data_IF_413714018262
#
_entry.id   IF_413714018262
#
_cell.length_a   1.000
_cell.length_b   1.000
_cell.length_c   1.000
_cell.angle_alpha   90.00
_cell.angle_beta   90.00
_cell.angle_gamma   90.00
#
_symmetry.space_group_name_H-M   'P 1'
#
loop_
_entity.id
_entity.type
_entity.pdbx_description
1 polymer ?
#
# COMPACT_ATOMS: atom_id res chain seq x y z
N UNK A 1 7.31 11.21 34.81
CA UNK A 1 8.25 9.89 34.49
C UNK A 1 7.90 8.36 34.51
N UNK A 2 7.11 7.63 33.92
CA UNK A 2 6.41 6.71 33.47
C UNK A 2 7.46 5.77 33.34
N UNK A 3 8.26 4.84 33.95
CA UNK A 3 8.86 4.03 33.91
C UNK A 3 8.94 2.65 33.06
N UNK A 4 9.41 3.14 31.80
CA UNK A 4 9.36 1.89 31.07
C UNK A 4 10.69 0.58 31.25
N UNK A 5 9.41 -0.37 31.49
CA UNK A 5 10.19 -1.52 31.56
C UNK A 5 11.12 -2.14 30.32
N UNK A 6 12.34 -2.63 30.93
CA UNK A 6 13.23 -2.84 29.34
C UNK A 6 12.92 -4.44 29.01
N UNK A 7 13.59 -4.97 27.90
CA UNK A 7 13.09 -6.11 26.90
C UNK A 7 13.20 -7.36 27.95
N UNK A 8 14.32 -7.43 29.02
CA UNK A 8 14.58 -8.44 30.04
C UNK A 8 13.93 -8.42 30.93
N UNK A 9 13.33 -7.12 31.89
CA UNK A 9 12.54 -7.20 32.65
C UNK A 9 11.16 -7.88 32.27
N UNK A 10 10.72 -7.54 31.13
CA UNK A 10 9.45 -8.26 30.71
C UNK A 10 9.57 -9.62 30.12
N UNK A 11 10.90 -10.12 29.72
CA UNK A 11 11.04 -11.51 29.79
C UNK A 11 11.17 -12.44 30.95
N UNK A 12 12.08 -11.40 31.74
CA UNK A 12 11.48 -12.83 33.17
C UNK A 12 10.58 -12.45 33.79
N UNK A 13 9.77 -11.43 33.89
CA UNK A 13 8.25 -11.79 34.20
C UNK A 13 7.43 -12.60 33.92
N UNK A 14 7.19 -12.70 31.92
CA UNK A 14 7.15 -13.70 31.60
C UNK A 14 7.06 -14.99 32.07
N UNK A 15 8.74 -15.49 32.21
CA UNK A 15 8.72 -17.02 32.39
C UNK A 15 8.28 -16.70 34.29
N UNK A 16 8.51 -16.15 35.05
CA UNK A 16 7.98 -16.52 36.18
C UNK A 16 6.90 -16.35 36.29
N UNK A 17 5.74 -16.27 35.83
CA UNK A 17 4.45 -15.98 36.04
C UNK A 17 4.01 -17.64 35.14
N UNK A 18 5.20 -18.28 34.70
CA UNK A 18 4.68 -19.44 33.90
C UNK A 18 4.54 -19.76 32.30
N UNK A 19 4.54 -18.27 31.26
CA UNK A 19 4.56 -18.56 30.27
C UNK A 19 5.92 -18.70 29.52
N UNK A 20 6.06 -20.18 28.61
CA UNK A 20 6.70 -20.74 28.16
C UNK A 20 8.04 -19.79 27.59
N UNK A 21 8.89 -20.29 27.69
CA UNK A 21 10.13 -20.01 26.50
C UNK A 21 10.04 -19.86 25.42
N UNK A 22 9.37 -21.00 24.86
CA UNK A 22 9.64 -21.46 23.75
C UNK A 22 8.06 -20.14 22.92
N UNK A 23 6.59 -19.91 23.49
CA UNK A 23 5.94 -19.15 23.38
C UNK A 23 6.82 -17.60 23.03
N UNK A 24 7.68 -17.41 24.21
CA UNK A 24 8.39 -16.18 24.42
C UNK A 24 9.08 -15.72 23.15
N UNK A 25 10.06 -16.86 22.75
CA UNK A 25 10.72 -16.58 21.45
C UNK A 25 9.95 -16.71 19.89
N UNK A 26 8.84 -17.32 19.80
CA UNK A 26 7.94 -17.73 19.29
C UNK A 26 7.24 -15.82 19.13
N UNK A 27 7.10 -15.10 20.41
CA UNK A 27 6.71 -13.89 20.04
C UNK A 27 8.00 -13.02 19.57
N UNK A 28 8.97 -13.54 19.89
CA UNK A 28 10.28 -12.34 19.27
C UNK A 28 10.20 -12.57 17.89
N UNK A 29 9.52 -13.77 17.19
CA UNK A 29 9.99 -14.17 15.72
C UNK A 29 8.39 -14.03 15.03
N UNK A 30 7.28 -14.01 15.74
CA UNK A 30 5.92 -14.10 14.94
C UNK A 30 5.48 -12.58 15.07
N UNK A 31 6.07 -12.29 13.54
CA UNK A 31 5.24 -10.42 12.99
C UNK A 31 3.85 -10.19 12.93
N UNK A 32 3.72 -9.44 12.89
CA UNK A 32 2.39 -8.89 12.63
C UNK A 32 2.39 -8.80 10.86
N UNK A 33 1.41 -9.18 10.47
CA UNK A 33 0.49 -9.91 9.31
C UNK A 33 0.07 -8.24 8.55
N UNK A 34 0.36 -7.99 7.33
CA UNK A 34 -0.40 -7.12 6.50
C UNK A 34 -1.83 -7.44 6.31
N UNK A 35 -2.66 -6.76 6.50
CA UNK A 35 -4.32 -6.85 5.85
C UNK A 35 -4.68 -5.67 5.12
N UNK A 36 -3.81 -4.89 4.82
CA UNK A 36 -4.72 -3.91 4.03
C UNK A 36 -5.14 -3.95 3.04
N UNK A 37 -5.00 -5.24 2.07
CA UNK A 37 -5.18 -5.66 1.08
C UNK A 37 -6.89 -6.43 1.24
N UNK A 38 -6.73 -6.63 2.29
CA UNK A 38 -8.32 -7.22 2.66
C UNK A 38 -9.42 -6.76 2.28
N UNK A 39 -8.96 -5.73 2.61
CA UNK A 39 -9.96 -4.47 2.60
C UNK A 39 -10.47 -4.18 0.97
N UNK A 40 -10.12 -5.00 0.22
CA UNK A 40 -10.74 -4.81 -1.10
C UNK A 40 -11.24 -5.34 -1.80
N UNK A 41 -11.74 -7.26 -1.33
CA UNK A 41 -11.91 -8.15 -1.88
C UNK A 41 -12.94 -8.26 -0.67
N UNK A 42 -13.14 -8.15 1.08
CA UNK A 42 -14.17 -8.76 1.72
C UNK A 42 -15.01 -7.61 2.20
N UNK A 43 -16.24 -8.05 2.30
CA UNK A 43 -17.17 -7.09 2.76
C UNK A 43 -17.81 -7.74 4.11
N UNK A 44 -18.47 -6.45 4.86
CA UNK A 44 -18.71 -6.25 5.76
C UNK A 44 -20.32 -7.46 6.16
N UNK A 45 -19.99 -8.06 7.03
CA UNK A 45 -21.05 -8.79 7.18
C UNK A 45 -21.84 -8.81 8.73
N UNK A 46 -23.04 -7.77 8.54
CA UNK A 46 -23.92 -8.12 9.54
C UNK A 46 -23.31 -7.53 10.55
N UNK A 47 -23.64 -7.61 11.89
CA UNK A 47 -24.25 -6.50 13.07
C UNK A 47 -22.91 -7.44 13.85
N UNK A 48 -22.12 -6.73 14.99
CA UNK A 48 -21.36 -6.79 15.85
C UNK A 48 -21.69 -7.68 16.55
N UNK A 49 -21.05 -8.63 16.78
CA UNK A 49 -21.68 -10.10 17.67
C UNK A 49 -20.33 -10.07 18.73
N UNK A 50 -20.73 -10.88 19.71
CA UNK A 50 -19.73 -10.76 20.73
C UNK A 50 -19.67 -12.71 21.22
N UNK A 51 -18.02 -12.66 20.64
CA UNK A 51 -17.09 -14.64 20.54
C UNK A 51 -16.23 -13.98 21.41
N UNK A 52 -15.83 -15.78 21.43
CA UNK A 52 -14.26 -16.39 21.90
C UNK A 52 -14.09 -16.11 20.97
N UNK A 53 -12.87 -15.04 21.42
CA UNK A 53 -11.68 -14.98 20.01
C UNK A 53 -10.44 -16.43 20.45
N UNK A 54 -9.48 -16.86 19.67
CA UNK A 54 -8.89 -17.65 20.07
C UNK A 54 -7.73 -16.81 19.63
N UNK A 55 -6.45 -16.95 20.17
CA UNK A 55 -5.46 -15.62 20.71
C UNK A 55 -4.43 -15.84 19.56
N UNK A 56 -4.17 -17.44 19.03
CA UNK A 56 -3.75 -17.22 17.99
C UNK A 56 -3.84 -17.09 16.35
N UNK A 57 -5.28 -16.47 16.54
CA UNK A 57 -5.64 -15.83 14.96
C UNK A 57 -5.77 -14.90 15.17
N UNK A 58 -5.03 -14.02 15.98
CA UNK A 58 -4.78 -12.91 16.20
C UNK A 58 -3.71 -12.50 15.34
N UNK A 59 -3.72 -11.84 14.11
CA UNK A 59 -2.50 -11.64 13.30
C UNK A 59 -1.96 -10.18 13.03
N UNK A 60 -3.06 -9.43 13.75
CA UNK A 60 -3.02 -7.82 13.45
C UNK A 60 -3.36 -6.93 14.58
N UNK A 61 -2.87 -5.70 14.46
CA UNK A 61 -3.47 -4.97 15.46
C UNK A 61 -3.66 -3.30 15.05
N UNK A 62 -4.86 -2.45 14.72
CA UNK A 62 -4.95 -1.40 13.88
C UNK A 62 -4.22 -0.38 14.20
N UNK A 63 -3.24 -0.26 15.21
CA UNK A 63 -2.02 0.68 15.46
C UNK A 63 -0.53 0.67 15.10
N UNK A 64 0.05 -0.97 14.85
CA UNK A 64 1.18 -1.13 14.49
C UNK A 64 1.56 -1.49 13.10
N UNK A 65 2.66 -0.52 12.27
CA UNK A 65 3.06 -1.40 11.28
C UNK A 65 2.83 -2.75 11.11
N UNK A 66 2.60 -3.39 9.48
CA UNK A 66 2.89 -5.11 9.70
C UNK A 66 4.63 -5.13 9.79
N UNK A 67 4.65 -6.35 10.05
CA UNK A 67 6.10 -6.94 9.92
C UNK A 67 7.27 -6.88 11.46
N UNK A 68 6.35 -6.28 12.60
CA UNK A 68 7.00 -5.98 13.70
C UNK A 68 6.63 -7.22 14.42
N UNK A 69 7.72 -7.36 15.09
CA UNK A 69 7.56 -9.14 16.13
C UNK A 69 6.36 -8.45 17.23
N UNK A 70 5.67 -9.43 17.66
CA UNK A 70 4.60 -9.14 19.14
C UNK A 70 5.26 -8.81 19.97
N UNK A 71 6.76 -9.41 20.28
CA UNK A 71 7.05 -9.04 21.80
C UNK A 71 8.11 -7.61 21.54
N UNK A 72 8.07 -7.04 20.35
CA UNK A 72 8.46 -5.54 20.04
C UNK A 72 7.07 -4.41 20.52
N UNK A 73 6.65 -5.12 19.95
CA UNK A 73 5.17 -4.20 20.17
C UNK A 73 4.76 -4.14 21.72
N UNK A 74 5.03 -4.73 22.73
CA UNK A 74 4.68 -5.01 24.10
C UNK A 74 5.96 -3.79 24.90
N UNK A 75 7.02 -3.35 24.05
CA UNK A 75 8.04 -2.66 24.01
C UNK A 75 7.99 -1.34 23.98
N UNK A 76 7.79 -1.33 22.31
CA UNK A 76 7.92 0.07 21.40
C UNK A 76 7.07 0.99 20.76
N UNK A 77 6.20 1.81 21.84
CA UNK A 77 5.16 2.93 21.79
C UNK A 77 5.37 3.87 20.52
N UNK A 78 6.36 3.77 20.37
CA UNK A 78 6.70 5.00 19.22
C UNK A 78 6.88 4.56 17.62
N UNK A 79 7.02 3.38 17.37
CA UNK A 79 6.86 2.75 15.82
C UNK A 79 5.55 2.51 15.30
N UNK A 80 4.28 2.03 16.81
CA UNK A 80 3.21 1.69 16.56
C UNK A 80 2.00 2.19 16.92
N UNK A 81 2.18 3.76 17.40
CA UNK A 81 1.56 5.13 17.61
C UNK A 81 0.59 4.43 18.97
N UNK A 82 1.22 3.41 19.75
CA UNK A 82 0.97 3.14 20.97
C UNK A 82 1.05 4.07 22.30
N UNK A 83 0.23 4.16 23.09
CA UNK A 83 0.89 4.87 24.00
C UNK A 83 1.17 4.15 25.03
N UNK A 84 2.32 4.66 25.36
CA UNK A 84 3.58 3.94 26.19
C UNK A 84 2.95 3.63 27.86
N UNK A 85 1.92 4.68 28.60
CA UNK A 85 1.05 4.73 30.09
C UNK A 85 0.47 3.23 29.67
N UNK A 86 -0.15 3.23 28.51
CA UNK A 86 -1.55 2.30 28.10
C UNK A 86 -0.34 0.59 28.70
N UNK A 87 0.45 0.81 27.91
CA UNK A 87 1.85 -0.79 27.94
C UNK A 87 1.64 -0.51 29.05
N UNK A 88 2.33 0.37 29.95
CA UNK A 88 3.15 0.11 31.24
C UNK A 88 1.77 -0.43 32.09
N UNK A 89 0.56 -0.04 32.21
CA UNK A 89 -0.62 -0.27 32.64
C UNK A 89 -1.01 -2.13 32.84
N UNK A 90 -0.82 -2.60 31.65
CA UNK A 90 -1.29 -3.96 30.97
C UNK A 90 0.00 -4.66 31.60
N UNK A 91 1.25 -4.09 31.21
CA UNK A 91 2.55 -5.07 31.96
C UNK A 91 2.33 -5.14 33.67
N UNK A 92 1.90 -3.63 34.29
CA UNK A 92 1.43 -3.62 36.02
C UNK A 92 0.47 -4.67 36.06
N UNK A 93 -0.54 -5.00 35.64
CA UNK A 93 -2.17 -5.46 35.39
C UNK A 93 -1.64 -6.71 35.42
N UNK A 94 -0.35 -7.22 34.54
CA UNK A 94 0.18 -9.09 34.62
C UNK A 94 1.16 -8.95 35.75
N UNK A 95 2.17 -8.17 36.29
CA UNK A 95 2.86 -8.39 37.53
C UNK A 95 2.11 -8.31 38.52
N UNK A 96 1.17 -7.51 38.88
CA UNK A 96 0.31 -7.72 39.76
C UNK A 96 -1.11 -9.33 40.25
N UNK A 97 -0.75 -9.69 38.83
CA UNK A 97 -1.89 -10.52 38.80
C UNK A 97 -1.42 -11.65 39.63
N UNK A 98 -2.21 -12.75 40.99
CA UNK A 98 -1.68 -13.64 41.51
C UNK A 98 -0.60 -14.66 40.68
N UNK A 99 -1.44 -15.25 39.12
CA UNK A 99 -0.79 -16.16 38.77
C UNK A 99 -1.42 -15.90 37.41
N UNK A 100 -0.99 -16.85 36.29
CA UNK A 100 -1.37 -16.55 34.83
C UNK A 100 -2.99 -16.91 34.05
N UNK A 101 -3.29 -17.78 35.45
CA UNK A 101 -4.41 -18.54 35.17
C UNK A 101 -5.86 -17.48 35.36
N UNK A 102 -5.61 -16.48 36.60
CA UNK A 102 -5.93 -15.28 37.31
C UNK A 102 -6.21 -14.40 36.01
N UNK A 103 -4.83 -14.38 35.71
CA UNK A 103 -4.50 -12.87 34.33
C UNK A 103 -5.41 -13.41 33.20
N UNK A 104 -5.60 -14.89 32.73
CA UNK A 104 -6.56 -15.37 31.62
C UNK A 104 -8.15 -14.72 31.77
N UNK A 105 -7.91 -15.13 33.22
CA UNK A 105 -9.81 -14.89 33.12
C UNK A 105 -9.77 -13.23 33.06
N UNK A 106 -9.50 -12.05 33.42
CA UNK A 106 -9.32 -11.09 33.11
C UNK A 106 -9.75 -10.74 31.42
N UNK A 107 -9.50 -11.70 30.67
CA UNK A 107 -9.86 -11.73 29.31
C UNK A 107 -11.31 -11.85 28.90
N UNK A 108 -11.69 -13.02 30.04
CA UNK A 108 -12.83 -14.21 29.66
C UNK A 108 -13.79 -13.24 30.50
N UNK A 109 -13.83 -12.24 31.23
CA UNK A 109 -14.77 -11.72 31.88
C UNK A 109 -15.71 -10.25 31.46
N UNK A 110 -16.27 -9.80 31.79
CA UNK A 110 -17.57 -8.72 31.67
C UNK A 110 -16.36 -7.24 31.80
N UNK A 111 -15.33 -7.76 33.05
CA UNK A 111 -14.35 -6.45 33.45
C UNK A 111 -13.89 -5.85 32.51
N UNK A 112 -13.09 -6.58 31.21
CA UNK A 112 -12.41 -6.45 30.17
C UNK A 112 -12.93 -5.51 29.40
N UNK A 113 -14.59 -5.63 29.08
CA UNK A 113 -15.49 -4.70 28.57
C UNK A 113 -16.71 -4.13 28.79
N UNK A 114 -16.91 -3.89 30.04
CA UNK A 114 -17.41 -2.37 30.68
C UNK A 114 -17.59 -1.25 30.33
N UNK A 115 -16.15 -0.49 29.65
CA UNK A 115 -15.97 0.82 29.11
C UNK A 115 -15.37 0.70 28.30
N UNK A 116 -14.64 0.05 28.05
CA UNK A 116 -13.97 0.06 26.61
C UNK A 116 -13.72 -1.28 26.14
N UNK A 117 -14.90 -2.31 25.66
CA UNK A 117 -14.62 -3.08 24.86
C UNK A 117 -13.15 -3.71 24.07
N UNK A 118 -12.55 -4.90 24.05
CA UNK A 118 -11.56 -5.06 22.73
C UNK A 118 -12.65 -5.40 21.75
N UNK A 119 -12.45 -4.51 20.51
CA UNK A 119 -13.24 -4.77 19.01
C UNK A 119 -11.81 -5.73 18.02
N UNK A 120 -12.14 -6.40 17.37
CA UNK A 120 -11.95 -6.87 16.24
C UNK A 120 -12.70 -6.98 14.81
N UNK A 121 -11.85 -7.00 13.81
CA UNK A 121 -11.92 -7.50 12.34
C UNK A 121 -12.16 -8.67 12.30
N UNK A 122 -13.07 -9.71 11.75
CA UNK A 122 -12.78 -11.08 11.53
C UNK A 122 -12.85 -11.69 10.18
N UNK A 123 -11.72 -11.85 9.63
CA UNK A 123 -11.53 -12.25 8.07
C UNK A 123 -12.43 -13.90 8.28
N UNK A 124 -13.33 -14.45 7.71
CA UNK A 124 -13.79 -15.84 7.61
C UNK A 124 -12.71 -16.59 6.96
N UNK A 125 -12.63 -16.41 5.86
CA UNK A 125 -12.19 -17.30 5.06
C UNK A 125 -10.69 -17.76 5.50
N UNK A 126 -10.04 -17.10 5.98
CA UNK A 126 -8.36 -17.36 6.60
C UNK A 126 -8.89 -17.45 7.82
N UNK A 127 -9.63 -17.30 8.80
CA UNK A 127 -9.92 -17.14 10.10
C UNK A 127 -8.91 -16.61 10.86
N UNK A 128 -8.88 -14.97 10.49
CA UNK A 128 -7.66 -14.66 11.10
C UNK A 128 -8.79 -13.10 11.73
N UNK A 129 -7.67 -12.52 12.91
CA UNK A 129 -8.32 -11.72 13.46
C UNK A 129 -7.60 -10.38 13.71
N UNK A 130 -7.85 -9.08 13.29
CA UNK A 130 -7.57 -7.78 13.27
C UNK A 130 -7.97 -7.08 14.34
N UNK A 131 -7.38 -6.35 15.64
CA UNK A 131 -7.64 -5.56 16.30
C UNK A 131 -8.22 -4.25 15.87
N UNK A 132 -9.62 -3.76 16.12
CA UNK A 132 -9.58 -2.45 16.18
C UNK A 132 -9.25 -1.42 17.43
N UNK A 133 -9.75 -2.21 18.35
CA UNK A 133 -9.70 -1.37 19.36
C UNK A 133 -9.58 -2.11 20.67
N UNK A 134 -8.57 -1.49 21.26
CA UNK A 134 -7.95 -2.51 22.74
C UNK A 134 -6.41 -3.11 22.33
N UNK A 135 -6.09 -2.57 21.78
CA UNK A 135 -4.61 -2.68 20.97
C UNK A 135 -3.63 -2.74 21.95
N UNK A 136 -3.58 -2.36 23.04
CA UNK A 136 -2.41 -2.80 24.19
C UNK A 136 -2.73 -4.21 24.61
N UNK A 137 -3.65 -4.20 25.22
CA UNK A 137 -4.93 -5.26 25.67
C UNK A 137 -4.48 -7.09 24.87
N UNK A 138 -4.44 -6.49 23.57
CA UNK A 138 -4.21 -7.74 22.41
C UNK A 138 -3.09 -8.07 22.79
N UNK A 139 -2.03 -6.98 22.31
CA UNK A 139 -0.65 -6.98 22.92
C UNK A 139 -0.22 -8.02 23.84
N UNK A 140 -0.82 -7.76 25.26
CA UNK A 140 -0.57 -8.35 26.17
C UNK A 140 -0.97 -9.74 26.38
N UNK A 141 -2.45 -9.78 26.20
CA UNK A 141 -2.87 -11.25 25.52
C UNK A 141 -2.32 -12.33 24.73
N UNK A 142 -1.58 -11.74 23.65
CA UNK A 142 -0.43 -12.45 22.60
C UNK A 142 0.49 -12.74 23.46
N UNK A 143 1.25 -12.20 23.77
CA UNK A 143 2.57 -12.32 24.59
C UNK A 143 2.69 -13.22 26.03
N UNK A 144 1.61 -13.28 26.39
CA UNK A 144 1.06 -14.06 28.00
C UNK A 144 0.30 -15.27 27.69
N UNK A 145 0.46 -15.71 25.94
CA UNK A 145 -0.08 -16.80 25.99
C UNK A 145 -1.83 -17.21 26.30
N UNK A 146 -2.22 -15.91 26.84
CA UNK A 146 -3.56 -16.22 26.62
C UNK A 146 -4.35 -16.89 25.91
N UNK A 147 -5.43 -17.93 26.50
CA UNK A 147 -6.31 -18.83 25.04
C UNK A 147 -7.12 -18.31 24.79
N UNK A 148 -7.59 -16.85 24.77
CA UNK A 148 -9.00 -17.04 24.04
C UNK A 148 -9.20 -15.74 24.82
N UNK A 149 -9.98 -14.64 24.45
CA UNK A 149 -10.46 -13.53 24.48
C UNK A 149 -11.56 -12.99 24.41
N UNK A 150 -12.44 -12.67 25.25
CA UNK A 150 -14.02 -12.29 25.05
C UNK A 150 -14.23 -10.63 24.49
N UNK A 151 -14.55 -10.28 23.12
CA UNK A 151 -14.46 -9.98 22.58
C UNK A 151 -15.81 -9.07 21.45
N UNK A 152 -15.78 -7.99 21.24
CA UNK A 152 -16.74 -7.77 20.24
C UNK A 152 -16.12 -7.76 18.58
N UNK A 153 -17.01 -8.32 17.69
CA UNK A 153 -16.41 -9.13 16.62
C UNK A 153 -17.63 -8.41 15.17
N UNK A 154 -16.54 -7.88 14.33
CA UNK A 154 -17.42 -7.58 12.97
C UNK A 154 -17.15 -8.73 12.00
N UNK A 155 -17.48 -9.10 11.50
CA UNK A 155 -17.62 -10.43 10.61
C UNK A 155 -17.34 -9.43 9.17
N UNK A 156 -16.05 -9.78 7.97
CA UNK A 156 -15.78 -9.76 7.07
C UNK A 156 -15.99 -10.84 6.29
N UNK A 157 -16.72 -10.98 5.38
CA UNK A 157 -17.06 -12.29 4.54
C UNK A 157 -16.00 -12.30 2.99
N UNK A 158 -15.74 -13.60 2.35
CA UNK A 158 -14.43 -13.29 1.51
C UNK A 158 -15.58 -13.09 0.54
N UNK A 159 -15.55 -12.05 -1.26
CA UNK A 159 -16.49 -11.84 -1.90
C UNK A 159 -15.01 -12.79 -3.23
N UNK A 160 -15.70 -13.14 -3.88
CA UNK A 160 -15.20 -14.10 -4.73
C UNK A 160 -14.76 -13.15 -6.13
N UNK A 161 -15.74 -12.44 -6.51
CA UNK A 161 -15.93 -11.56 -7.53
C UNK A 161 -15.05 -10.66 -7.59
N UNK A 162 -14.68 -9.52 -5.98
CA UNK A 162 -13.89 -8.86 -6.03
C UNK A 162 -12.63 -9.08 -5.74
N UNK A 163 -12.30 -10.46 -5.48
CA UNK A 163 -11.07 -10.98 -5.64
C UNK A 163 -10.64 -11.19 -7.27
N UNK A 164 -11.77 -11.83 -7.74
CA UNK A 164 -11.05 -11.89 -9.66
C UNK A 164 -10.82 -11.07 -9.66
N UNK A 165 -11.36 -9.84 -9.89
CA UNK A 165 -11.10 -8.22 -10.46
C UNK A 165 -9.80 -7.68 -9.82
N UNK A 166 -9.89 -7.73 -8.85
CA UNK A 166 -8.52 -7.62 -7.97
C UNK A 166 -7.11 -8.13 -8.40
N UNK A 167 -7.02 -9.66 -9.00
CA UNK A 167 -6.54 -10.07 -9.22
C UNK A 167 -6.13 -9.87 -10.42
N UNK A 168 -6.93 -9.79 -11.57
CA UNK A 168 -6.89 -9.26 -12.70
C UNK A 168 -6.34 -7.61 -12.94
N UNK A 169 -6.51 -6.84 -11.60
CA UNK A 169 -6.34 -5.44 -12.17
C UNK A 169 -4.91 -5.29 -11.35
N UNK A 170 -4.52 -6.07 -10.33
CA UNK A 170 -3.05 -6.40 -10.47
C UNK A 170 -2.14 -6.86 -11.19
N UNK A 171 -2.55 -7.84 -12.54
CA UNK A 171 -1.88 -7.77 -13.23
C UNK A 171 -1.98 -6.98 -14.77
N UNK A 172 -3.06 -6.52 -14.68
CA UNK A 172 -2.80 -5.10 -15.44
C UNK A 172 -1.94 -3.89 -15.04
N UNK A 173 -1.37 -3.76 -13.80
CA UNK A 173 -0.78 -3.29 -12.82
C UNK A 173 0.79 -3.27 -13.63
N UNK A 174 1.28 -4.86 -13.13
CA UNK A 174 2.47 -5.77 -13.39
C UNK A 174 2.62 -5.26 -15.04
N UNK A 175 1.58 -5.65 -15.70
CA UNK A 175 1.65 -5.52 -17.19
C UNK A 175 2.29 -4.12 -17.50
N UNK A 176 1.58 -2.73 -17.04
CA UNK A 176 1.76 -1.61 -17.40
C UNK A 176 3.38 -1.49 -16.56
N UNK A 177 3.81 -1.86 -15.98
CA UNK A 177 5.11 -1.28 -15.15
C UNK A 177 6.38 -2.18 -15.71
N UNK A 178 5.91 -3.59 -16.32
CA UNK A 178 7.07 -4.13 -17.24
C UNK A 178 6.75 -3.09 -18.61
N UNK A 179 6.07 -2.54 -19.30
CA UNK A 179 5.74 -1.75 -20.42
C UNK A 179 6.96 -0.44 -20.05
N UNK A 180 6.16 0.07 -18.93
CA UNK A 180 7.12 1.54 -18.75
C UNK A 180 8.83 1.80 -18.20
N UNK A 181 9.13 0.01 -18.05
CA UNK A 181 10.29 -0.43 -18.00
C UNK A 181 11.08 -0.83 -19.10
N UNK A 182 10.29 -1.36 -20.19
CA UNK A 182 10.72 -2.27 -21.38
C UNK A 182 11.15 -0.30 -21.82
N UNK A 183 10.22 0.70 -22.02
CA UNK A 183 10.26 1.85 -23.04
C UNK A 183 11.26 3.16 -21.79
N UNK A 184 11.69 2.54 -21.03
CA UNK A 184 12.76 3.44 -20.03
C UNK A 184 11.93 4.65 -19.43
N UNK A 185 11.02 4.24 -19.03
CA UNK A 185 9.89 5.18 -18.07
C UNK A 185 9.52 5.07 -17.08
N UNK A 186 9.67 5.97 -15.86
CA UNK A 186 9.34 5.98 -14.57
C UNK A 186 8.41 6.22 -13.69
N UNK A 187 8.19 6.38 -12.29
CA UNK A 187 7.39 6.71 -11.78
C UNK A 187 7.86 7.39 -10.99
N UNK A 188 7.79 8.95 -11.02
CA UNK A 188 8.17 10.17 -9.75
C UNK A 188 7.36 10.70 -9.15
N UNK A 189 7.63 10.94 -8.51
CA UNK A 189 6.31 11.57 -7.09
C UNK A 189 7.19 13.01 -6.89
N UNK A 190 6.55 14.25 -6.81
CA UNK A 190 7.41 15.64 -7.03
C UNK A 190 7.22 15.87 -5.40
N UNK A 191 7.32 17.25 -4.91
CA UNK A 191 7.51 17.93 -3.75
C UNK A 191 6.30 18.06 -3.41
N UNK A 192 5.16 17.84 -4.18
CA UNK A 192 3.66 17.81 -3.82
C UNK A 192 3.35 16.71 -3.19
N UNK A 193 3.77 15.82 -3.60
CA UNK A 193 3.40 14.46 -3.37
C UNK A 193 2.46 14.02 -4.43
N UNK A 194 2.22 14.15 -5.92
CA UNK A 194 1.97 14.45 -6.73
C UNK A 194 2.50 12.98 -7.69
N UNK A 195 2.38 12.19 -8.39
CA UNK A 195 2.85 10.73 -8.65
C UNK A 195 2.40 11.06 -10.52
N UNK A 196 3.60 11.13 -11.19
CA UNK A 196 3.91 11.15 -12.60
C UNK A 196 4.83 10.06 -13.33
N UNK A 197 3.93 9.75 -14.34
CA UNK A 197 5.16 9.09 -15.41
C UNK A 197 5.94 10.28 -15.97
N UNK A 198 7.52 9.52 -15.82
CA UNK A 198 8.49 10.42 -16.09
C UNK A 198 9.53 9.54 -17.14
N UNK A 199 9.78 10.68 -18.07
CA UNK A 199 11.10 10.11 -19.12
C UNK A 199 12.46 10.93 -18.59
N UNK A 200 13.47 10.26 -18.23
CA UNK A 200 14.50 10.95 -17.95
C UNK A 200 14.88 11.58 -17.30
N UNK A 201 13.71 11.72 -15.76
CA UNK A 201 13.70 13.04 -14.98
C UNK A 201 12.59 13.96 -15.90
N UNK A 202 11.73 13.97 -16.52
CA UNK A 202 10.76 15.08 -16.95
C UNK A 202 9.70 14.32 -17.29
N UNK A 203 8.78 14.99 -16.22
CA UNK A 203 7.35 14.74 -15.96
C UNK A 203 6.59 14.58 -17.31
N UNK A 204 6.10 13.95 -17.77
CA UNK A 204 5.32 13.45 -19.00
C UNK A 204 3.86 13.53 -18.56
N UNK A 205 3.21 12.75 -17.68
CA UNK A 205 1.92 12.20 -17.64
C UNK A 205 1.78 12.10 -16.18
N UNK A 206 0.54 13.33 -15.55
CA UNK A 206 -0.07 13.14 -14.74
C UNK A 206 -1.12 12.24 -14.07
N UNK A 207 -1.64 11.90 -12.75
CA UNK A 207 -2.91 11.51 -12.90
C UNK A 207 -3.78 12.70 -12.60
N UNK A 208 -5.14 12.47 -12.85
CA UNK A 208 -6.14 13.17 -12.37
C UNK A 208 -6.86 12.14 -11.69
N UNK A 209 -7.32 12.45 -10.37
CA UNK A 209 -8.73 12.07 -9.48
C UNK A 209 -9.44 11.01 -10.26
N UNK A 210 -9.64 9.82 -9.88
CA UNK A 210 -10.40 8.95 -10.17
C UNK A 210 -10.05 7.98 -11.85
N UNK A 211 -9.31 8.79 -12.21
CA UNK A 211 -8.57 7.59 -13.68
C UNK A 211 -7.93 6.81 -13.62
N UNK A 212 -7.39 6.27 -14.33
CA UNK A 212 -6.34 4.59 -14.31
C UNK A 212 -4.63 5.16 -13.94
N UNK A 213 -4.80 5.88 -14.49
CA UNK A 213 -3.38 6.29 -13.29
C UNK A 213 -3.57 6.58 -12.01
N UNK A 214 -4.34 7.46 -12.05
CA UNK A 214 -4.38 7.81 -10.17
C UNK A 214 -4.62 6.36 -9.49
N UNK A 215 -5.85 5.55 -9.81
CA UNK A 215 -6.02 3.75 -9.28
C UNK A 215 -4.20 3.73 -9.68
N UNK A 216 -3.76 2.94 -10.31
CA UNK A 216 -2.86 3.48 -10.75
C UNK A 216 -1.52 3.08 -9.38
N UNK A 217 -1.20 4.63 -9.20
CA UNK A 217 -0.69 5.51 -8.43
C UNK A 217 -1.25 4.88 -6.64
N UNK A 218 -2.46 4.75 -6.97
CA UNK A 218 -2.89 4.64 -5.17
C UNK A 218 -2.32 3.02 -4.78
N UNK A 219 -2.36 2.19 -6.00
CA UNK A 219 -2.28 0.81 -5.75
C UNK A 219 -0.57 0.57 -5.42
N UNK A 220 0.25 1.48 -5.82
CA UNK A 220 1.39 1.42 -6.01
C UNK A 220 2.04 2.32 -4.53
N UNK A 221 0.86 2.98 -3.42
CA UNK A 221 1.17 3.68 -2.61
C UNK A 221 0.99 2.52 -1.73
N UNK A 222 0.03 1.78 -1.87
CA UNK A 222 -0.52 0.95 -0.82
C UNK A 222 -2.25 1.15 -0.41
N UNK A 223 -2.74 2.42 -1.02
CA UNK A 223 -3.73 3.04 -0.93
C UNK A 223 -5.41 2.14 -1.49
N UNK A 224 -5.34 0.74 -0.79
CA UNK A 224 -6.34 0.14 -1.22
C UNK A 224 -8.12 0.46 -1.20
N UNK A 225 -8.23 1.61 -0.63
CA UNK A 225 -9.86 2.19 -0.18
C UNK A 225 -9.86 2.28 -2.35
N UNK A 226 -8.56 2.99 -2.93
CA UNK A 226 -9.39 3.53 -4.63
C UNK A 226 -9.86 2.50 -5.30
N UNK A 227 -8.65 0.98 -4.67
CA UNK A 227 -9.23 -0.37 -5.34
C UNK A 227 -10.39 -0.79 -5.20
N UNK A 228 -10.83 -0.90 -3.80
CA UNK A 228 -11.75 -1.57 -3.33
C UNK A 228 -13.58 -1.35 -4.21
N UNK A 229 -13.09 0.49 -4.48
CA UNK A 229 -14.19 0.53 -4.70
C UNK A 229 -14.04 0.50 -6.71
N UNK A 230 -12.83 0.32 -7.23
CA UNK A 230 -13.08 0.06 -8.96
C UNK A 230 -13.49 -1.80 -9.06
N UNK A 231 -12.92 -2.20 -8.25
CA UNK A 231 -13.44 -4.24 -8.39
C UNK A 231 -14.52 -4.62 -7.66
N UNK A 232 -15.59 -3.62 -7.20
CA UNK A 232 -17.03 -3.62 -6.77
C UNK A 232 -17.98 -3.49 -7.87
N UNK A 233 -17.63 -2.70 -8.63
CA UNK A 233 -18.33 -1.96 -10.01
C UNK A 233 -17.90 -2.82 -11.25
N UNK A 234 -18.33 -3.73 -11.75
CA UNK A 234 -17.46 -4.27 -12.91
C UNK A 234 -17.45 -3.55 -14.54
N UNK A 235 -18.68 -2.54 -14.36
CA UNK A 235 -18.31 -1.38 -14.94
C UNK A 235 -17.05 -0.41 -15.10
N UNK A 236 -17.19 0.32 -13.87
CA UNK A 236 -15.78 1.17 -13.98
C UNK A 236 -14.48 0.06 -13.30
N UNK A 237 -14.18 -1.32 -13.20
CA UNK A 237 -13.58 -2.39 -13.48
C UNK A 237 -13.10 -2.43 -14.80
N UNK A 238 -13.51 -2.64 -15.99
CA UNK A 238 -13.36 -2.72 -17.15
C UNK A 238 -12.87 -1.46 -17.86
N UNK A 239 -13.46 -0.52 -17.39
CA UNK A 239 -13.14 1.40 -17.80
C UNK A 239 -12.01 1.25 -17.49
N UNK A 240 -11.32 1.09 -16.16
CA UNK A 240 -10.42 0.98 -15.83
C UNK A 240 -9.07 0.34 -16.30
N UNK A 241 -9.63 -0.93 -16.90
CA UNK A 241 -8.42 -1.89 -17.39
C UNK A 241 -8.24 -1.51 -19.14
N UNK A 242 -9.60 -1.14 -20.01
CA UNK A 242 -9.51 -0.66 -20.82
C UNK A 242 -8.57 0.65 -21.13
N UNK A 243 -8.62 1.44 -19.90
CA UNK A 243 -7.94 2.72 -19.77
C UNK A 243 -6.30 2.47 -19.95
N UNK A 244 -5.93 1.27 -18.99
CA UNK A 244 -4.48 1.10 -18.88
C UNK A 244 -3.96 0.31 -19.92
N UNK A 245 -5.01 -0.53 -20.99
CA UNK A 245 -4.50 -0.87 -22.16
C UNK A 245 -4.11 0.42 -22.95
N UNK A 246 -5.36 1.44 -23.03
CA UNK A 246 -4.80 2.42 -23.94
C UNK A 246 -3.30 3.17 -23.80
N UNK A 247 -3.48 3.21 -22.35
CA UNK A 247 -2.18 4.24 -22.08
C UNK A 247 -1.19 3.09 -22.46
N UNK A 248 -0.92 1.77 -22.28
CA UNK A 248 0.21 1.04 -22.33
C UNK A 248 0.34 1.04 -24.48
N UNK A 249 -0.73 1.21 -25.31
CA UNK A 249 -0.49 1.68 -25.98
C UNK A 249 -0.06 3.02 -26.66
N UNK A 250 -0.61 3.94 -26.44
CA UNK A 250 -0.23 4.96 -26.18
C UNK A 250 1.20 5.37 -26.16
N UNK A 251 1.75 4.70 -24.68
CA UNK A 251 3.43 5.14 -24.51
C UNK A 251 4.23 4.24 -25.47
N UNK A 252 3.82 3.03 -25.96
CA UNK A 252 4.35 2.28 -27.45
C UNK A 252 4.84 2.84 -28.53
N UNK A 253 3.59 3.92 -29.29
CA UNK A 253 3.24 4.98 -30.19
C UNK A 253 4.97 6.04 -29.56
N UNK A 254 4.34 6.68 -28.75
CA UNK A 254 5.26 7.67 -28.81
C UNK A 254 6.32 7.20 -28.54
N UNK A 255 6.93 6.10 -28.24
CA UNK A 255 8.55 5.40 -28.39
C UNK A 255 8.81 5.74 -29.95
N UNK A 256 7.65 4.51 -30.36
CA UNK A 256 8.38 4.42 -32.05
C UNK A 256 7.98 5.87 -32.64
N UNK A 257 7.47 6.79 -32.08
CA UNK A 257 7.28 8.59 -33.00
C UNK A 257 8.58 9.11 -32.77
N UNK A 258 9.07 8.89 -31.04
CA UNK A 258 10.89 9.42 -30.83
C UNK A 258 11.41 8.85 -31.56
N UNK A 259 11.78 7.53 -31.32
CA UNK A 259 12.65 7.08 -32.36
C UNK A 259 13.07 7.34 -34.06
N UNK A 260 11.41 7.08 -34.55
CA UNK A 260 11.72 8.20 -35.93
C UNK A 260 11.83 9.41 -35.78
N UNK A 261 12.10 10.40 -34.89
CA UNK A 261 12.53 11.57 -35.06
C UNK A 261 14.02 11.33 -34.53
N UNK A 262 14.74 11.03 -33.95
CA UNK A 262 15.74 10.69 -33.62
C UNK A 262 16.87 10.14 -34.89
N UNK A 263 16.34 8.83 -35.85
CA UNK A 263 16.25 8.62 -36.56
C UNK A 263 16.52 9.43 -38.12
N UNK A 264 15.80 10.68 -38.55
CA UNK A 264 15.76 11.07 -38.91
C UNK A 264 16.91 12.71 -38.72
N UNK A 265 16.93 13.23 -37.55
CA UNK A 265 17.84 13.48 -36.98
C UNK A 265 18.96 13.34 -37.60
N UNK A 266 19.35 12.68 -36.89
CA UNK A 266 20.42 11.60 -37.18
C UNK A 266 21.13 11.46 -38.76
N UNK A 267 20.42 11.90 -39.49
CA UNK A 267 20.55 12.03 -41.18
C UNK A 267 21.25 13.43 -41.67
N UNK A 268 20.94 14.48 -40.63
CA UNK A 268 21.22 15.78 -40.48
C UNK A 268 21.90 16.37 -39.55
N UNK A 269 22.75 15.15 -38.71
CA UNK A 269 23.85 15.31 -37.34
C UNK A 269 25.01 16.16 -37.59
N UNK A 270 25.43 15.81 -38.67
CA UNK A 270 26.73 17.14 -39.29
C UNK A 270 26.66 18.34 -40.05
N UNK A 271 25.17 19.14 -40.01
CA UNK A 271 25.08 20.13 -40.20
C UNK A 271 25.68 20.72 -39.14
N UNK A 272 25.81 22.23 -39.55
CA UNK A 272 25.80 23.51 -38.07
C UNK A 272 24.65 23.45 -37.54
N UNK A 273 24.93 24.36 -36.21
CA UNK A 273 23.37 23.69 -34.95
C UNK A 273 22.19 24.70 -35.59
N UNK A 274 22.77 25.79 -36.46
CA UNK A 274 21.70 26.14 -36.81
C UNK A 274 20.47 25.79 -37.76
N UNK A 275 21.39 25.09 -38.82
CA UNK A 275 20.38 24.39 -39.60
C UNK A 275 19.88 23.28 -39.24
N UNK A 276 20.11 22.19 -38.26
CA UNK A 276 19.93 21.45 -37.67
C UNK A 276 18.75 21.63 -37.02
N UNK A 277 18.55 22.93 -36.20
CA UNK A 277 17.33 23.41 -35.34
C UNK A 277 16.38 24.03 -36.12
N UNK A 278 16.91 24.12 -37.56
CA UNK A 278 15.44 24.82 -38.48
C UNK A 278 15.11 23.18 -39.24
N UNK A 279 16.15 22.15 -39.44
CA UNK A 279 15.75 21.00 -39.88
C UNK A 279 15.14 20.19 -39.32
N UNK A 280 15.10 20.60 -37.78
CA UNK A 280 14.31 19.51 -36.61
C UNK A 280 12.88 20.32 -36.57
N UNK A 281 12.93 21.65 -36.46
CA UNK A 281 11.55 22.47 -36.45
C UNK A 281 10.61 21.89 -38.06
N UNK A 282 11.18 21.94 -39.20
CA UNK A 282 10.50 21.74 -40.09
C UNK A 282 10.26 20.02 -40.09
N UNK A 283 10.95 19.19 -39.33
CA UNK A 283 10.82 17.75 -38.95
C UNK A 283 9.34 17.52 -37.97
N UNK A 284 9.31 18.77 -37.06
CA UNK A 284 8.15 18.43 -36.29
C UNK A 284 7.09 18.84 -36.86
N UNK A 285 7.09 19.97 -37.61
CA UNK A 285 5.70 20.72 -38.47
C UNK A 285 5.05 20.02 -39.54
N UNK A 286 6.04 18.66 -39.93
CA UNK A 286 5.59 18.19 -41.42
C UNK A 286 4.93 17.18 -40.45
N UNK A 287 5.99 16.02 -39.68
CA UNK A 287 5.01 14.72 -39.00
C UNK A 287 3.96 15.37 -37.71
N UNK A 288 3.64 16.30 -37.51
CA UNK A 288 2.44 16.77 -36.44
C UNK A 288 1.05 16.71 -37.16
N UNK A 289 1.18 16.31 -38.01
CA UNK A 289 -0.15 15.91 -39.09
C UNK A 289 -0.94 14.89 -39.31
N UNK A 290 0.10 14.07 -39.23
CA UNK A 290 0.28 12.22 -39.44
C UNK A 290 -0.40 11.85 -38.53
N UNK A 291 -0.52 12.45 -37.41
CA UNK A 291 -0.25 11.64 -35.81
C UNK A 291 -0.80 12.20 -34.80
N UNK A 292 -1.19 11.25 -33.62
CA UNK A 292 -1.95 11.86 -32.02
C UNK A 292 -1.10 13.05 -31.73
N UNK A 293 -1.77 14.27 -31.70
CA UNK A 293 -1.16 15.52 -31.34
C UNK A 293 -0.57 14.76 -30.03
N UNK A 294 -1.12 14.53 -28.90
CA UNK A 294 -0.33 13.78 -27.83
C UNK A 294 0.84 13.09 -27.96
N UNK A 295 1.04 12.18 -28.61
CA UNK A 295 1.85 11.00 -28.60
C UNK A 295 3.16 11.80 -29.66
N UNK A 296 2.80 12.69 -30.84
CA UNK A 296 3.70 13.62 -31.46
C UNK A 296 4.53 14.40 -30.43
N UNK A 297 4.04 15.13 -29.69
CA UNK A 297 4.03 16.15 -28.69
C UNK A 297 4.98 15.85 -27.99
N UNK A 298 4.56 14.44 -26.84
CA UNK A 298 5.69 13.72 -26.29
C UNK A 298 7.46 13.19 -26.75
N UNK A 299 6.02 12.25 -27.57
CA UNK A 299 7.67 12.16 -28.51
C UNK A 299 8.51 12.75 -29.28
N UNK A 300 8.46 14.03 -29.22
CA UNK A 300 9.30 15.02 -29.42
C UNK A 300 9.94 15.58 -28.50
N UNK A 301 10.08 15.63 -27.39
CA UNK A 301 9.88 15.30 -25.71
C UNK A 301 11.32 14.64 -25.65
N UNK A 302 10.94 13.26 -25.68
CA UNK A 302 11.68 12.08 -25.61
C UNK A 302 12.67 12.04 -26.92
N UNK A 303 12.75 12.84 -27.97
CA UNK A 303 13.71 12.11 -28.97
C UNK A 303 14.56 13.62 -28.67
N UNK A 304 14.51 14.80 -28.28
CA UNK A 304 15.16 16.04 -27.93
C UNK A 304 15.74 15.62 -26.59
N UNK A 305 15.41 14.92 -25.72
CA UNK A 305 15.90 14.42 -24.43
C UNK A 305 17.35 13.48 -24.92
N UNK A 306 16.60 12.26 -26.12
CA UNK A 306 17.61 11.38 -26.28
C UNK A 306 18.85 11.80 -27.12
N UNK A 307 18.65 13.00 -27.55
CA UNK A 307 19.82 13.86 -28.95
C UNK A 307 20.55 14.45 -27.92
N UNK A 308 19.87 15.48 -27.18
CA UNK A 308 21.12 15.99 -25.53
C UNK A 308 20.38 17.64 -26.62
N UNK A 309 19.35 17.62 -27.30
CA UNK A 309 19.27 19.06 -27.82
C UNK A 309 17.57 19.93 -27.18
N UNK A 310 17.82 20.81 -26.78
CA UNK A 310 16.73 21.47 -26.64
C UNK A 310 16.13 22.79 -27.52
N UNK A 311 15.14 22.79 -28.31
CA UNK A 311 14.65 23.21 -29.39
C UNK A 311 14.12 24.77 -28.93
N UNK A 312 13.04 24.58 -28.25
CA UNK A 312 11.76 25.31 -27.32
C UNK A 312 11.16 24.51 -26.83
N UNK A 313 10.80 25.06 -25.45
CA UNK A 313 9.99 24.08 -24.39
C UNK A 313 8.51 24.13 -25.21
N UNK A 314 7.83 22.98 -25.99
CA UNK A 314 6.49 22.80 -26.18
C UNK A 314 5.18 22.40 -25.15
N UNK A 315 5.97 23.31 -24.21
CA UNK A 315 4.79 22.55 -23.00
C UNK A 315 4.16 23.72 -22.47
N UNK A 316 3.65 25.45 -23.27
CA UNK A 316 2.94 26.20 -22.81
C UNK A 316 1.73 25.67 -22.88
N UNK A 317 1.10 24.32 -23.53
CA UNK A 317 -0.89 23.79 -23.30
C UNK A 317 -0.68 22.63 -23.42
N UNK A 318 -0.46 21.54 -22.20
CA UNK A 318 -0.73 20.15 -21.90
C UNK A 318 -1.93 20.13 -20.91
N UNK A 319 -3.23 20.18 -21.44
CA UNK A 319 -4.67 19.88 -20.91
C UNK A 319 -4.38 18.49 -20.61
N UNK A 320 -4.70 18.15 -19.61
CA UNK A 320 -4.52 16.58 -18.90
C UNK A 320 -5.25 15.41 -19.90
N UNK A 321 -4.88 14.34 -20.01
CA UNK A 321 -5.73 13.12 -20.71
C UNK A 321 -6.46 12.76 -19.89
#
# INVERSE_FOLDING_TARGET
MTEFYSPIKLENALLKKGVSKEHIDNMKSEKTLDLAEFQVYYDLDGDRVIKDIPVQNIKMTSRAKPGIPWFDLALNSKEAHLEASKLSNCFKHFSESLDLHTYYQFFSSDRCRKANPIEFEYYERNNIYKTNNGNHRTIFAKITNVPVIKAMVTTYVFNQNKYSNYIKLREEFFSLDNKLSELNFHIEIDDEEESFISYQGINLIGAKNGSAVDVYFNFKKEDFFSCSKVVTDDYEFEKITDALSFLKNKLVEINNYSLKIVKLFNVVKWLPLPIKKTILELLIYFNRHEQDKTVSKIGIIIAQENLGIRIRNPIDHLEFL
#
